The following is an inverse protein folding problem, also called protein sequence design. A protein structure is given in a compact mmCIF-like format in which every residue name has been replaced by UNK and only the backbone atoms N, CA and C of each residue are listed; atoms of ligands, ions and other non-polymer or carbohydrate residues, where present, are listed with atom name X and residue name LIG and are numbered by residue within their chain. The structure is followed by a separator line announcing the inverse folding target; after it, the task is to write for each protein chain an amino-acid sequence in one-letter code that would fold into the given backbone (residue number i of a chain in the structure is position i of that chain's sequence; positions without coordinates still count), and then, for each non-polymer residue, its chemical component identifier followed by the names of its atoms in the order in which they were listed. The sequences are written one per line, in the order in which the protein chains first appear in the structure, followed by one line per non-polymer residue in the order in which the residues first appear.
data_IF_089500374144
#
_entry.id   IF_089500374144
#
_cell.length_a   1.000
_cell.length_b   1.000
_cell.length_c   1.000
_cell.angle_alpha   90.00
_cell.angle_beta   90.00
_cell.angle_gamma   90.00
#
_symmetry.space_group_name_H-M   'P 1'
#
loop_
_entity.id
_entity.type
_entity.pdbx_description
1 polymer ?
#
# COMPACT_ATOMS: atom_id res chain seq x y z
N UNK A 1 39.89 46.24 42.85
CA UNK A 1 40.47 45.50 42.11
C UNK A 1 39.39 44.11 42.14
N UNK A 2 39.50 43.35 43.40
CA UNK A 2 38.92 42.19 43.96
C UNK A 2 37.44 42.36 43.15
N UNK A 3 36.82 43.12 44.10
CA UNK A 3 35.00 43.49 43.85
C UNK A 3 34.72 43.39 41.40
N UNK A 4 35.58 44.03 41.07
CA UNK A 4 35.24 44.35 39.81
C UNK A 4 35.71 42.43 38.88
N UNK A 5 36.65 41.74 40.07
CA UNK A 5 37.27 40.59 39.31
C UNK A 5 36.24 39.33 39.69
N UNK A 6 35.38 39.52 41.05
CA UNK A 6 34.01 39.09 41.31
C UNK A 6 32.85 39.48 40.52
N UNK A 7 32.73 40.51 40.18
CA UNK A 7 31.43 40.67 38.90
C UNK A 7 31.87 39.89 37.48
N UNK A 8 33.33 39.98 37.31
CA UNK A 8 33.36 39.14 35.97
C UNK A 8 33.01 37.97 35.97
N UNK A 9 33.31 37.08 37.31
CA UNK A 9 33.30 35.89 37.61
C UNK A 9 31.62 35.57 37.32
N UNK A 10 31.01 36.17 38.48
CA UNK A 10 29.50 35.81 38.22
C UNK A 10 28.72 36.00 36.78
N UNK A 11 29.23 36.76 35.70
CA UNK A 11 28.86 37.15 34.44
C UNK A 11 29.52 36.20 34.04
N UNK A 12 30.64 35.64 33.94
CA UNK A 12 30.88 34.38 32.94
C UNK A 12 30.47 33.05 33.63
N UNK A 13 29.79 33.04 34.55
CA UNK A 13 29.15 31.77 35.31
C UNK A 13 27.83 31.64 34.77
N UNK A 14 26.88 32.89 34.59
CA UNK A 14 25.84 33.48 34.23
C UNK A 14 25.61 32.92 32.95
N UNK A 15 27.02 33.45 31.97
CA UNK A 15 27.10 32.50 30.73
C UNK A 15 27.25 31.50 30.07
N UNK A 16 28.11 30.61 31.06
CA UNK A 16 28.62 28.98 31.22
C UNK A 16 26.91 28.61 31.43
N UNK A 17 26.40 28.65 32.49
CA UNK A 17 25.39 27.95 32.71
C UNK A 17 24.52 28.27 31.95
N UNK A 18 24.44 29.13 31.09
CA UNK A 18 23.54 29.46 30.05
C UNK A 18 23.81 29.15 28.99
N UNK A 19 25.09 28.35 28.45
CA UNK A 19 25.18 27.68 27.27
C UNK A 19 25.02 26.12 28.00
N UNK A 20 25.44 25.81 29.35
CA UNK A 20 24.94 24.37 29.58
C UNK A 20 24.24 24.05 29.39
N UNK A 21 23.06 24.98 30.06
CA UNK A 21 21.26 25.00 29.63
C UNK A 21 20.89 24.68 28.20
N UNK A 22 20.95 25.62 27.37
CA UNK A 22 21.05 25.18 25.91
C UNK A 22 21.35 23.75 25.34
N UNK A 23 23.20 23.83 25.50
CA UNK A 23 23.67 22.21 25.36
C UNK A 23 22.78 20.70 26.08
N UNK A 24 22.19 21.12 27.13
CA UNK A 24 21.78 20.00 27.77
C UNK A 24 20.17 19.93 27.04
N UNK A 25 19.26 21.37 26.77
CA UNK A 25 18.30 21.18 25.90
C UNK A 25 18.30 20.82 24.64
N UNK A 26 19.23 21.50 23.88
CA UNK A 26 19.79 20.38 22.30
C UNK A 26 19.79 19.12 22.92
N UNK A 27 20.54 18.11 23.82
CA UNK A 27 21.00 17.03 23.53
C UNK A 27 19.24 16.10 24.70
N UNK A 28 18.37 16.92 25.07
CA UNK A 28 17.40 16.22 25.49
C UNK A 28 16.53 16.22 23.64
N UNK A 29 16.43 17.16 23.12
CA UNK A 29 15.79 17.29 22.20
C UNK A 29 16.34 16.33 20.41
N UNK A 30 17.60 16.02 20.78
CA UNK A 30 17.94 15.51 20.02
C UNK A 30 17.51 13.55 20.07
N UNK A 31 17.69 13.33 21.16
CA UNK A 31 17.29 12.26 22.24
C UNK A 31 15.99 12.00 21.79
N UNK A 32 15.23 12.76 21.94
CA UNK A 32 13.79 12.74 21.47
C UNK A 32 13.48 12.39 20.42
N UNK A 33 14.33 12.93 19.13
CA UNK A 33 14.46 13.19 18.34
C UNK A 33 14.68 11.73 17.31
N UNK A 34 15.91 11.57 17.66
CA UNK A 34 16.29 10.31 17.65
C UNK A 34 15.64 8.93 17.67
N UNK A 35 15.09 9.02 18.91
CA UNK A 35 14.15 7.80 19.42
C UNK A 35 12.98 7.95 17.83
N UNK A 36 12.31 9.44 17.84
CA UNK A 36 11.14 9.25 16.80
C UNK A 36 11.75 8.42 15.27
N UNK A 37 12.73 9.06 14.95
CA UNK A 37 13.46 8.71 13.85
C UNK A 37 13.82 7.19 13.56
N UNK A 38 14.60 6.52 14.94
CA UNK A 38 14.87 5.00 15.14
C UNK A 38 12.84 4.54 15.03
N UNK A 39 12.27 5.23 15.48
CA UNK A 39 10.82 4.13 15.23
C UNK A 39 10.07 4.12 13.74
N UNK A 40 10.16 5.50 13.28
CA UNK A 40 9.71 5.51 11.88
C UNK A 40 10.73 5.14 10.92
N UNK A 41 12.36 4.83 11.06
CA UNK A 41 13.11 3.72 10.42
C UNK A 41 12.51 2.77 10.29
N UNK A 42 12.22 2.08 11.63
CA UNK A 42 11.70 0.52 11.75
C UNK A 42 10.23 0.31 10.65
N UNK A 43 8.99 1.29 10.93
CA UNK A 43 8.07 1.11 10.77
C UNK A 43 8.13 0.95 8.89
N UNK A 44 8.80 2.43 8.39
CA UNK A 44 9.29 2.08 7.09
C UNK A 44 9.81 1.78 6.15
N UNK A 45 11.07 0.79 7.29
CA UNK A 45 12.27 0.12 6.36
C UNK A 45 11.79 -1.06 5.86
N UNK A 46 10.43 -1.22 5.16
CA UNK A 46 10.23 -2.79 4.09
C UNK A 46 9.28 -1.72 3.40
N UNK A 47 9.28 -0.71 3.23
CA UNK A 47 8.12 0.31 2.07
C UNK A 47 8.70 0.07 0.66
N UNK A 48 10.16 -0.43 0.57
CA UNK A 48 11.06 -0.74 -1.12
C UNK A 48 10.81 -1.68 -1.35
N UNK A 49 10.63 -2.88 -0.21
CA UNK A 49 10.44 -4.15 -0.30
C UNK A 49 9.00 -4.01 -0.88
N UNK A 50 7.78 -3.62 -0.28
CA UNK A 50 6.39 -4.12 -0.15
C UNK A 50 5.97 -3.07 -1.56
N UNK A 51 7.17 -2.20 -1.83
CA UNK A 51 6.43 -1.43 -3.33
C UNK A 51 6.66 -2.32 -4.73
N UNK A 52 8.06 -3.12 -4.68
CA UNK A 52 8.29 -3.82 -5.19
C UNK A 52 7.31 -5.34 -5.58
N UNK A 53 7.13 -5.69 -4.57
CA UNK A 53 5.80 -6.96 -4.39
C UNK A 53 4.71 -6.36 -4.56
N UNK A 54 4.08 -5.14 -4.83
CA UNK A 54 2.53 -4.71 -5.22
C UNK A 54 2.68 -5.12 -6.97
N UNK A 55 3.91 -5.07 -7.67
CA UNK A 55 3.81 -5.52 -9.16
C UNK A 55 3.42 -7.15 -9.27
N UNK A 56 3.93 -7.93 -8.03
CA UNK A 56 4.12 -9.45 -8.35
C UNK A 56 2.47 -10.02 -7.84
N UNK A 57 2.46 -8.64 -6.74
CA UNK A 57 0.83 -9.29 -5.88
C UNK A 57 -0.07 -8.71 -7.39
N UNK A 58 -0.48 -7.86 -8.34
CA UNK A 58 -0.87 -7.36 -9.23
C UNK A 58 -0.94 -8.67 -10.40
N UNK A 59 0.18 -9.18 -10.60
CA UNK A 59 0.32 -10.44 -11.68
C UNK A 59 -0.44 -11.26 -11.17
N UNK A 60 -0.32 -11.41 -10.19
CA UNK A 60 -1.26 -12.65 -9.65
C UNK A 60 -2.36 -12.27 -9.77
N UNK A 61 -3.60 -11.29 -9.51
CA UNK A 61 -4.62 -10.68 -9.48
C UNK A 61 -4.90 -10.64 -11.15
N UNK A 62 -3.73 -10.31 -12.05
CA UNK A 62 -4.55 -10.67 -13.20
C UNK A 62 -4.27 -11.94 -13.68
N UNK A 63 -3.61 -13.26 -13.57
CA UNK A 63 -2.99 -14.48 -13.82
C UNK A 63 -5.14 -15.24 -13.06
N UNK A 64 -5.52 -14.40 -12.41
CA UNK A 64 -6.42 -15.06 -11.59
C UNK A 64 -7.94 -14.69 -12.24
N UNK A 65 -8.01 -13.02 -12.87
CA UNK A 65 -8.72 -12.41 -13.07
C UNK A 65 -8.60 -12.92 -14.89
N UNK A 66 -8.31 -13.99 -15.95
CA UNK A 66 -7.72 -13.80 -16.98
C UNK A 66 -8.44 -15.54 -17.37
N UNK A 67 -9.14 -16.52 -16.18
CA UNK A 67 -9.59 -17.72 -16.37
C UNK A 67 -10.87 -16.70 -16.06
N UNK A 68 -11.94 -17.06 -17.78
CA UNK A 68 -13.20 -16.72 -17.17
C UNK A 68 -14.06 -18.24 -16.41
N UNK A 69 -14.94 -17.49 -15.55
CA UNK A 69 -15.57 -18.22 -14.75
C UNK A 69 -16.27 -19.66 -15.88
N UNK A 70 -16.71 -19.35 -16.80
CA UNK A 70 -16.90 -20.82 -17.41
C UNK A 70 -16.34 -22.04 -17.54
N UNK A 71 -14.71 -21.77 -17.37
CA UNK A 71 -13.81 -22.75 -17.41
C UNK A 71 -13.61 -23.43 -15.97
N UNK A 72 -13.64 -22.83 -15.07
CA UNK A 72 -13.84 -23.17 -13.58
C UNK A 72 -14.72 -24.06 -13.11
N UNK A 73 -15.96 -24.01 -13.63
CA UNK A 73 -17.04 -24.77 -13.19
C UNK A 73 -17.34 -25.94 -14.15
N UNK A 74 -16.83 -27.32 -13.99
CA UNK A 74 -17.09 -28.44 -14.22
C UNK A 74 -18.38 -29.23 -14.49
N UNK A 75 -19.39 -28.68 -13.33
CA UNK A 75 -20.88 -28.74 -13.32
C UNK A 75 -21.48 -28.57 -14.47
N UNK A 76 -21.58 -26.79 -15.13
CA UNK A 76 -22.16 -26.27 -16.60
C UNK A 76 -21.46 -26.59 -18.11
N UNK A 77 -20.28 -27.53 -17.99
CA UNK A 77 -19.56 -28.16 -19.31
C UNK A 77 -20.72 -29.36 -18.95
N UNK A 78 -21.00 -29.62 -18.54
CA UNK A 78 -22.30 -30.86 -18.66
C UNK A 78 -23.66 -30.53 -19.08
N UNK A 79 -24.23 -28.85 -19.15
CA UNK A 79 -25.45 -28.68 -19.55
C UNK A 79 -25.45 -27.37 -20.78
N UNK A 80 -24.16 -26.56 -21.29
CA UNK A 80 -24.39 -25.93 -22.38
C UNK A 80 -23.85 -26.93 -23.31
N UNK A 81 -24.76 -27.11 -24.44
CA UNK A 81 -24.74 -27.52 -25.49
C UNK A 81 -24.58 -26.44 -26.05
N UNK A 82 -23.30 -25.47 -26.47
CA UNK A 82 -23.31 -24.68 -27.47
C UNK A 82 -22.03 -24.34 -27.80
N UNK A 83 -21.25 -24.91 -28.59
CA UNK A 83 -19.84 -24.86 -28.82
C UNK A 83 -19.14 -25.69 -28.39
N UNK A 84 -18.55 -26.78 -28.94
CA UNK A 84 -17.47 -27.59 -28.82
C UNK A 84 -16.28 -27.16 -28.83
N UNK A 85 -15.82 -26.60 -27.78
CA UNK A 85 -14.05 -26.25 -27.94
C UNK A 85 -13.64 -27.31 -28.62
N UNK A 86 -12.35 -27.06 -29.35
CA UNK A 86 -11.96 -28.37 -30.15
C UNK A 86 -11.10 -29.62 -29.97
N UNK A 87 -11.77 -31.01 -30.00
CA UNK A 87 -11.13 -31.89 -29.47
C UNK A 87 -10.03 -32.24 -28.54
N UNK A 88 -9.06 -31.68 -29.48
CA UNK A 88 -7.75 -32.40 -29.19
C UNK A 88 -6.86 -32.04 -27.58
N UNK A 89 -7.24 -31.02 -26.89
CA UNK A 89 -6.35 -30.58 -26.39
C UNK A 89 -7.20 -30.20 -25.12
N UNK A 90 -8.68 -30.34 -24.59
CA UNK A 90 -9.38 -29.95 -23.64
C UNK A 90 -9.92 -31.26 -22.94
N UNK A 91 -9.22 -32.16 -21.74
CA UNK A 91 -9.77 -33.01 -21.27
C UNK A 91 -10.79 -33.29 -19.91
N UNK A 92 -11.19 -34.00 -19.45
CA UNK A 92 -11.98 -33.28 -18.06
C UNK A 92 -10.81 -33.12 -16.81
N UNK A 93 -9.62 -34.07 -16.94
CA UNK A 93 -8.84 -33.86 -16.15
C UNK A 93 -7.85 -32.62 -16.12
N UNK A 94 -8.04 -31.96 -17.46
CA UNK A 94 -7.06 -31.08 -17.16
C UNK A 94 -8.01 -29.58 -17.27
N UNK A 95 -8.97 -29.67 -16.64
CA UNK A 95 -10.29 -28.99 -16.40
C UNK A 95 -9.91 -28.76 -14.68
N UNK A 96 -9.40 -29.95 -14.18
CA UNK A 96 -9.41 -30.13 -13.20
C UNK A 96 -8.46 -29.72 -12.37
N UNK A 97 -7.20 -30.12 -13.03
CA UNK A 97 -5.47 -29.06 -12.65
C UNK A 97 -5.43 -27.71 -12.82
N UNK A 98 -6.84 -27.56 -13.81
CA UNK A 98 -6.77 -25.67 -14.22
C UNK A 98 -7.25 -25.15 -12.69
N UNK A 99 -8.20 -25.82 -12.41
CA UNK A 99 -9.46 -25.99 -10.99
C UNK A 99 -8.10 -25.55 -10.08
N UNK A 100 -7.53 -26.56 -9.67
CA UNK A 100 -6.58 -27.08 -8.65
C UNK A 100 -5.27 -25.61 -8.75
N UNK A 101 -4.91 -25.83 -9.72
CA UNK A 101 -3.84 -24.59 -10.34
C UNK A 101 -4.39 -23.17 -9.44
N UNK A 102 -5.96 -22.70 -10.30
CA UNK A 102 -6.57 -21.47 -9.76
C UNK A 102 -6.10 -21.34 -8.30
N UNK A 103 -7.03 -22.13 -7.82
CA UNK A 103 -7.06 -22.40 -6.11
C UNK A 103 -5.41 -22.35 -5.26
N UNK A 104 -4.86 -22.95 -5.77
CA UNK A 104 -3.16 -22.23 -5.51
C UNK A 104 -2.61 -21.20 -5.79
N UNK A 105 -2.84 -20.56 -6.91
CA UNK A 105 -2.58 -19.42 -7.03
C UNK A 105 -3.17 -18.56 -6.51
N UNK A 106 -4.60 -18.40 -5.91
CA UNK A 106 -5.40 -17.98 -5.24
C UNK A 106 -4.73 -17.35 -3.34
N UNK A 107 -4.77 -18.80 -2.81
CA UNK A 107 -4.04 -19.37 -1.79
C UNK A 107 -2.59 -18.33 -1.39
N UNK A 108 -1.90 -18.59 -2.84
CA UNK A 108 -0.14 -17.82 -2.68
C UNK A 108 -0.82 -16.45 -2.31
N UNK A 109 -1.49 -15.60 -3.43
CA UNK A 109 -1.56 -14.29 -3.20
C UNK A 109 -2.37 -14.20 -1.93
N UNK A 110 -3.11 -14.37 -1.61
CA UNK A 110 -3.71 -14.55 -0.18
C UNK A 110 -2.97 -14.51 1.09
N UNK A 111 -1.66 -15.61 1.13
CA UNK A 111 -0.88 -15.51 1.98
C UNK A 111 0.11 -14.54 1.76
N UNK A 112 0.83 -13.98 0.78
CA UNK A 112 1.17 -12.49 0.27
C UNK A 112 0.58 -11.54 1.07
N UNK A 113 -0.58 -11.47 0.35
CA UNK A 113 -1.65 -9.95 1.22
C UNK A 113 -1.40 -10.42 2.85
N UNK A 114 -1.14 -11.19 3.36
CA UNK A 114 -1.46 -11.38 4.68
C UNK A 114 -0.14 -10.92 5.57
N UNK A 115 0.88 -11.73 4.83
CA UNK A 115 2.54 -10.97 4.70
C UNK A 115 2.66 -9.72 5.05
N UNK A 116 2.11 -8.88 3.98
CA UNK A 116 2.09 -7.89 3.76
C UNK A 116 1.25 -6.67 4.79
N UNK A 117 0.11 -7.56 5.26
CA UNK A 117 -0.53 -7.00 6.62
C UNK A 117 -0.15 -6.94 7.66
N UNK A 118 0.51 -8.07 7.70
CA UNK A 118 1.48 -8.12 8.91
C UNK A 118 2.77 -7.02 9.58
N UNK A 119 3.11 -6.78 8.29
CA UNK A 119 4.20 -5.30 8.39
C UNK A 119 3.12 -4.20 8.05
N UNK A 120 2.23 -3.78 8.38
CA UNK A 120 1.17 -2.66 8.15
C UNK A 120 1.09 -2.20 6.90
N UNK A 121 0.74 -3.24 5.92
CA UNK A 121 0.72 -3.00 4.31
C UNK A 121 -0.62 -2.88 4.38
N UNK A 122 -1.81 -2.25 4.08
CA UNK A 122 -3.00 -2.52 3.76
C UNK A 122 -3.19 -1.62 2.65
N UNK A 123 -4.04 -2.35 1.68
CA UNK A 123 -4.88 -2.13 0.22
C UNK A 123 -6.37 -0.90 1.19
N UNK A 124 -6.39 0.18 0.27
CA UNK A 124 -7.53 0.68 1.05
C UNK A 124 -8.48 0.88 -0.60
N UNK A 125 -9.84 0.88 -0.29
CA UNK A 125 -10.61 1.01 -1.85
C UNK A 125 -10.86 2.15 -1.63
N UNK A 126 -10.87 2.51 -3.03
CA UNK A 126 -11.25 3.67 -3.85
C UNK A 126 -12.83 3.70 -4.62
N UNK A 127 -13.20 2.49 -4.49
CA UNK A 127 -14.55 2.76 -6.11
C UNK A 127 -15.31 3.34 -4.81
N UNK A 128 -16.20 4.65 -5.40
CA UNK A 128 -17.26 5.24 -5.34
C UNK A 128 -17.07 5.83 -4.29
N UNK A 129 -15.69 6.39 -3.97
CA UNK A 129 -15.19 7.25 -2.56
C UNK A 129 -15.48 8.74 -3.54
N UNK A 130 -15.01 9.64 -2.94
CA UNK A 130 -14.35 10.92 -3.79
C UNK A 130 -13.27 10.87 -3.85
N UNK A 131 -12.95 11.37 -5.33
CA UNK A 131 -11.76 11.37 -5.66
C UNK A 131 -10.41 12.47 -4.86
N UNK A 132 -9.77 11.99 -3.96
CA UNK A 132 -8.56 12.74 -3.65
C UNK A 132 -7.08 12.51 -4.47
N UNK A 133 -6.33 13.52 -4.45
CA UNK A 133 -4.89 13.41 -5.49
C UNK A 133 -4.02 12.78 -4.43
N UNK A 134 -4.62 12.79 -2.91
CA UNK A 134 -3.20 12.02 -2.56
C UNK A 134 -3.30 10.43 -2.02
N UNK A 135 -4.25 10.17 -2.22
CA UNK A 135 -4.23 8.60 -2.64
C UNK A 135 -4.94 7.73 -3.88
N UNK A 136 -5.34 8.94 -4.84
CA UNK A 136 -6.05 8.34 -6.13
C UNK A 136 -5.16 9.08 -7.42
N UNK A 137 -4.72 8.47 -8.42
CA UNK A 137 -4.33 8.34 -9.94
C UNK A 137 -5.26 8.48 -11.01
N UNK A 138 -5.84 9.72 -10.80
CA UNK A 138 -6.63 9.62 -12.35
C UNK A 138 -5.99 9.36 -13.71
N UNK A 139 -6.68 8.38 -14.30
CA UNK A 139 -6.09 7.94 -15.61
C UNK A 139 -6.97 8.32 -16.71
N UNK A 140 -8.54 8.21 -16.68
CA UNK A 140 -9.26 8.59 -17.34
C UNK A 140 -10.31 9.37 -16.91
N UNK A 141 -11.54 10.13 -17.27
CA UNK A 141 -13.10 10.62 -17.39
C UNK A 141 -13.68 9.70 -17.67
N UNK A 142 -15.30 9.10 -16.78
CA UNK A 142 -16.47 8.34 -17.64
C UNK A 142 -17.20 9.56 -17.20
N UNK A 143 -17.92 9.45 -18.34
CA UNK A 143 -19.13 9.78 -18.28
C UNK A 143 -20.42 9.35 -17.33
N UNK A 144 -20.30 10.29 -16.58
CA UNK A 144 -21.67 9.49 -15.17
C UNK A 144 -22.61 9.66 -15.19
N UNK A 145 -24.12 9.58 -14.72
CA UNK A 145 -24.84 10.43 -13.76
C UNK A 145 -24.69 11.61 -12.63
N UNK A 146 -24.83 12.50 -12.32
CA UNK A 146 -25.28 13.24 -11.35
C UNK A 146 -24.70 13.08 -10.05
N UNK A 147 -24.91 11.62 -9.86
CA UNK A 147 -24.72 11.21 -8.47
C UNK A 147 -23.18 11.03 -8.31
N UNK A 148 -22.20 10.47 -9.49
CA UNK A 148 -21.23 9.72 -9.52
C UNK A 148 -20.02 10.54 -9.78
N UNK A 149 -20.34 12.08 -10.20
CA UNK A 149 -19.66 13.40 -10.49
C UNK A 149 -18.52 13.78 -9.37
N UNK A 150 -17.30 13.49 -10.09
CA UNK A 150 -15.94 13.78 -9.18
C UNK A 150 -15.57 12.58 -7.53
N UNK A 151 -16.42 11.47 -8.43
CA UNK A 151 -16.01 10.30 -7.51
C UNK A 151 -15.17 9.08 -8.22
N UNK A 152 -15.11 8.25 -7.81
CA UNK A 152 -14.33 6.66 -8.58
C UNK A 152 -15.14 6.19 -9.38
N UNK A 153 -15.30 5.94 -10.10
CA UNK A 153 -16.07 5.01 -11.02
C UNK A 153 -15.48 3.37 -10.91
N UNK A 154 -14.34 3.19 -11.30
CA UNK A 154 -13.66 2.35 -11.91
C UNK A 154 -11.93 2.54 -11.05
N UNK A 155 -11.90 1.31 -10.54
CA UNK A 155 -10.55 0.99 -10.33
C UNK A 155 -10.06 0.22 -10.97
N UNK A 156 -8.86 0.60 -11.93
CA UNK A 156 -7.75 -0.11 -12.52
C UNK A 156 -6.79 -1.01 -11.53
N UNK A 157 -6.30 0.32 -10.68
CA UNK A 157 -5.14 -0.73 -9.72
C UNK A 157 -5.39 -0.87 -8.25
N UNK A 158 -5.38 -1.80 -7.73
CA UNK A 158 -5.19 -0.97 -6.43
C UNK A 158 -4.41 -0.48 -5.72
N UNK A 159 -4.83 0.71 -5.10
CA UNK A 159 -3.40 1.47 -3.92
C UNK A 159 -3.62 0.61 -2.98
N UNK A 160 -2.28 1.09 -2.13
CA UNK A 160 -1.65 0.66 -1.09
C UNK A 160 -1.30 1.42 0.03
N UNK A 161 -1.20 1.48 1.25
CA UNK A 161 -0.66 2.68 2.40
C UNK A 161 0.25 1.45 3.48
N UNK A 162 1.15 1.86 3.81
CA UNK A 162 1.88 1.75 4.98
C UNK A 162 1.44 2.62 6.70
N UNK A 163 1.30 2.46 7.32
CA UNK A 163 0.75 3.17 8.66
C UNK A 163 0.07 4.59 7.94
N UNK A 164 0.49 5.37 7.35
CA UNK A 164 0.27 6.75 7.57
C UNK A 164 0.24 7.61 5.68
N UNK A 165 1.41 6.59 5.22
CA UNK A 165 2.03 7.03 3.99
C UNK A 165 1.64 5.76 2.83
N UNK A 166 1.07 6.36 1.66
CA UNK A 166 0.97 5.74 0.38
C UNK A 166 1.69 5.43 -0.02
N UNK A 167 1.78 3.96 -0.37
CA UNK A 167 3.30 3.32 -0.44
C UNK A 167 2.93 3.37 -2.74
N UNK A 168 1.40 3.66 -2.94
CA UNK A 168 0.93 3.59 -4.19
C UNK A 168 -0.39 3.71 -4.13
N UNK A 169 -0.35 5.23 -5.07
CA UNK A 169 -1.78 5.32 -5.27
C UNK A 169 -3.06 4.52 -6.20
N UNK A 170 -4.11 4.70 -5.93
CA UNK A 170 -5.10 3.80 -6.67
C UNK A 170 -5.17 4.50 -7.76
N UNK A 171 -5.47 3.39 -8.86
CA UNK A 171 -5.55 3.97 -10.32
C UNK A 171 -6.67 3.48 -10.93
N UNK A 172 -7.57 5.12 -10.96
CA UNK A 172 -8.44 5.34 -10.79
C UNK A 172 -9.52 5.83 -11.96
N UNK A 173 -10.79 5.26 -12.49
CA UNK A 173 -11.49 6.50 -13.30
C UNK A 173 -12.27 7.13 -12.80
N UNK A 174 -12.23 8.38 -12.71
CA UNK A 174 -13.19 9.64 -12.38
C UNK A 174 -14.12 10.17 -13.24
N UNK A 175 -15.55 9.62 -12.36
CA UNK A 175 -16.66 10.49 -13.07
C UNK A 175 -16.52 12.05 -13.39
N UNK A 176 -16.70 12.32 -14.39
CA UNK A 176 -17.24 13.46 -15.15
C UNK A 176 -19.23 13.22 -15.91
#
# INVERSE_FOLDING_TARGET
ELMQLLKKKDEEIVDLMSRLRYSQADFHNLQRMSKLEKQKAQTYAVTALAKSLLTTLDNLHMALHSIPDSILDVSKTASSAAKKPDPEFFTPSTHTSLKQLHEGVMLTRNSLLQALKSHGVEPFDAKGEAFDPNFHEALFEVPVTDEMEGKVVEVMKGGYKIGDRVLRAAQVGVGK
#
